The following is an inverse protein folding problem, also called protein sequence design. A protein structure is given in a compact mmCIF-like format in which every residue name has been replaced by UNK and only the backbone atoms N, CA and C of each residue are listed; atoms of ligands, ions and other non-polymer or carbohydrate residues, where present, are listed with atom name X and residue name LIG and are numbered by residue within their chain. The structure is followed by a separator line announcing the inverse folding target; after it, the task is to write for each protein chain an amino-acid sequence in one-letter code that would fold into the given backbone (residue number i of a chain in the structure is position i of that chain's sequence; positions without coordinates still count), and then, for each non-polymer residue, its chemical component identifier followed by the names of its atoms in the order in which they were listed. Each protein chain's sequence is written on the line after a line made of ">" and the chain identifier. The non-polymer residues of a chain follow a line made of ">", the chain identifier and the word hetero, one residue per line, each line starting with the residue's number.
data_IF_134634378909
#
_entry.id   IF_134634378909
#
_cell.length_a   1.000
_cell.length_b   1.000
_cell.length_c   1.000
_cell.angle_alpha   90.00
_cell.angle_beta   90.00
_cell.angle_gamma   90.00
#
_symmetry.space_group_name_H-M   'P 1'
#
loop_
_entity.id
_entity.type
_entity.pdbx_description
1 polymer ?
#
# COMPACT_ATOMS: atom_id res chain seq x y z
N UNK A 1 -21.78 14.74 -26.80
CA UNK A 1 -21.25 15.88 -26.03
C UNK A 1 -21.25 15.82 -24.70
N UNK A 2 -20.44 15.59 -23.60
CA UNK A 2 -20.80 15.19 -22.37
C UNK A 2 -20.94 17.29 -21.61
N UNK A 3 -21.53 17.00 -20.66
CA UNK A 3 -21.69 18.56 -19.69
C UNK A 3 -20.53 17.93 -18.81
N UNK A 4 -19.84 19.24 -18.65
CA UNK A 4 -18.29 19.32 -17.69
C UNK A 4 -19.33 20.56 -16.52
N UNK A 5 -18.71 20.38 -15.40
CA UNK A 5 -19.43 21.39 -14.38
C UNK A 5 -17.96 22.41 -14.14
N UNK A 6 -18.24 23.89 -14.17
CA UNK A 6 -17.65 24.43 -14.20
C UNK A 6 -16.85 24.59 -12.93
N UNK A 7 -15.67 25.70 -12.76
CA UNK A 7 -14.99 25.58 -11.71
C UNK A 7 -15.39 25.59 -10.51
N UNK A 8 -16.74 26.67 -9.82
CA UNK A 8 -17.86 26.50 -9.29
C UNK A 8 -18.55 25.69 -8.94
N UNK A 9 -19.13 24.61 -10.12
CA UNK A 9 -19.67 23.43 -9.79
C UNK A 9 -18.75 22.63 -9.41
N UNK A 10 -17.75 22.76 -9.61
CA UNK A 10 -16.41 21.64 -9.33
C UNK A 10 -16.62 21.37 -7.49
N UNK A 11 -16.18 22.51 -7.11
CA UNK A 11 -16.06 23.25 -5.36
C UNK A 11 -17.37 22.75 -4.76
N UNK A 12 -19.07 22.96 -5.74
CA UNK A 12 -20.24 22.52 -4.97
C UNK A 12 -20.35 21.11 -5.22
N UNK A 13 -20.09 20.60 -5.99
CA UNK A 13 -19.68 18.61 -6.16
C UNK A 13 -18.96 18.13 -4.97
N UNK A 14 -17.72 18.84 -4.76
CA UNK A 14 -17.25 18.60 -3.68
C UNK A 14 -17.50 18.87 -2.35
N UNK A 15 -18.37 19.65 -1.59
CA UNK A 15 -18.98 20.41 -0.50
C UNK A 15 -20.42 19.13 -0.66
N UNK A 16 -20.83 18.89 -1.76
CA UNK A 16 -22.11 18.10 -1.82
C UNK A 16 -21.83 16.59 -1.38
N UNK A 17 -20.76 15.84 -1.90
CA UNK A 17 -20.10 14.66 -1.80
C UNK A 17 -19.83 14.29 0.07
N UNK A 18 -19.31 15.73 0.41
CA UNK A 18 -18.90 15.79 2.01
C UNK A 18 -19.92 15.86 2.74
N UNK A 19 -21.02 16.48 2.74
CA UNK A 19 -22.47 16.68 3.50
C UNK A 19 -23.02 15.19 3.04
N UNK A 20 -22.82 14.56 1.59
CA UNK A 20 -23.68 13.21 1.66
C UNK A 20 -23.10 12.29 1.81
N UNK A 21 -21.93 12.08 2.29
CA UNK A 21 -20.89 11.38 3.39
C UNK A 21 -20.98 11.57 4.84
N UNK A 22 -20.88 12.68 5.39
CA UNK A 22 -21.13 13.05 6.95
C UNK A 22 -22.75 12.55 7.09
N UNK A 23 -23.52 12.39 6.37
CA UNK A 23 -25.34 12.38 6.54
C UNK A 23 -25.28 10.99 6.41
N UNK A 24 -24.11 9.76 5.69
CA UNK A 24 -24.60 8.38 5.79
C UNK A 24 -23.87 8.34 6.84
N UNK A 25 -22.66 8.56 7.21
CA UNK A 25 -21.77 8.23 8.48
C UNK A 25 -23.16 8.34 9.44
N UNK A 26 -23.49 9.51 9.80
CA UNK A 26 -24.49 9.82 11.13
C UNK A 26 -25.81 8.50 11.14
N UNK A 27 -26.15 8.43 9.99
CA UNK A 27 -26.87 7.54 9.95
C UNK A 27 -26.28 5.99 10.05
N UNK A 28 -25.22 5.61 10.06
CA UNK A 28 -24.31 4.78 10.07
C UNK A 28 -24.62 4.49 11.76
N UNK A 29 -24.04 5.48 12.38
CA UNK A 29 -23.52 5.59 13.92
C UNK A 29 -24.83 5.60 14.37
N UNK A 30 -26.00 6.18 14.11
CA UNK A 30 -27.50 5.98 14.63
C UNK A 30 -27.96 4.64 14.60
N UNK A 31 -28.07 3.66 13.64
CA UNK A 31 -28.26 2.89 13.37
C UNK A 31 -27.46 1.01 14.17
N UNK A 32 -26.20 1.79 14.31
CA UNK A 32 -25.70 0.66 15.27
C UNK A 32 -25.80 0.35 16.48
N UNK A 33 -27.13 0.95 16.80
CA UNK A 33 -27.54 0.41 17.95
C UNK A 33 -28.07 -1.21 18.52
N UNK A 34 -28.47 -1.92 17.13
CA UNK A 34 -28.98 -3.48 16.94
C UNK A 34 -28.02 -4.33 16.72
N UNK A 35 -26.95 -4.11 15.55
CA UNK A 35 -26.49 -5.35 15.02
C UNK A 35 -24.76 -4.82 15.16
N UNK A 36 -23.61 -5.27 15.45
CA UNK A 36 -22.81 -5.10 15.46
C UNK A 36 -22.17 -5.53 13.78
N UNK A 37 -22.37 -4.24 12.76
CA UNK A 37 -22.01 -4.81 11.62
C UNK A 37 -20.10 -3.94 11.05
N UNK A 38 -19.68 -4.76 10.73
CA UNK A 38 -18.33 -4.41 10.92
C UNK A 38 -18.34 -3.92 8.90
N UNK A 39 -18.37 -2.12 9.28
CA UNK A 39 -18.31 -1.44 8.41
C UNK A 39 -17.04 -0.58 8.26
N UNK A 40 -16.09 -0.38 7.20
CA UNK A 40 -15.03 0.40 7.13
C UNK A 40 -14.13 0.27 5.49
N UNK A 41 -13.79 1.71 5.10
CA UNK A 41 -12.83 1.47 4.09
C UNK A 41 -11.94 1.99 4.27
N UNK A 42 -10.80 0.79 3.95
CA UNK A 42 -9.08 1.21 3.57
C UNK A 42 -8.57 1.54 2.35
N UNK A 43 -7.56 2.19 2.68
CA UNK A 43 -6.71 2.11 1.04
C UNK A 43 -5.24 2.51 1.25
N UNK A 44 -4.45 1.40 0.80
CA UNK A 44 -3.09 0.64 1.02
C UNK A 44 -2.21 0.58 0.19
N UNK A 45 -0.89 0.55 0.35
CA UNK A 45 -0.10 0.04 -0.84
C UNK A 45 -0.34 -0.94 -1.07
N UNK A 46 0.65 -1.49 -1.93
CA UNK A 46 0.40 -2.83 -2.57
C UNK A 46 1.70 -3.77 -1.71
N UNK A 47 1.25 -3.99 -0.71
CA UNK A 47 1.97 -5.02 0.41
C UNK A 47 1.37 -5.77 0.70
N UNK A 48 2.11 -7.54 0.49
CA UNK A 48 1.55 -9.07 0.80
C UNK A 48 1.31 -8.52 2.21
N UNK A 49 1.65 -8.59 2.70
CA UNK A 49 1.47 -8.67 4.82
C UNK A 49 0.16 -7.75 5.43
N UNK A 50 0.07 -6.60 4.54
CA UNK A 50 -1.65 -5.82 5.01
C UNK A 50 -2.34 -6.23 4.35
N UNK A 51 -2.40 -6.96 2.87
CA UNK A 51 -3.68 -7.91 2.24
C UNK A 51 -3.15 -9.42 3.11
N UNK A 52 -2.58 -9.78 3.95
CA UNK A 52 -2.40 -10.86 4.20
C UNK A 52 -3.55 -10.88 5.73
N UNK A 53 -2.61 -9.42 6.92
CA UNK A 53 -3.70 -9.02 8.12
C UNK A 53 -5.25 -9.10 7.39
N UNK A 54 -5.40 -7.82 6.45
CA UNK A 54 -6.73 -8.15 6.23
C UNK A 54 -7.62 -8.97 6.23
N UNK A 55 -7.05 -9.71 5.38
CA UNK A 55 -7.84 -11.36 4.43
C UNK A 55 -8.02 -11.98 6.38
N UNK A 56 -7.07 -12.11 7.30
CA UNK A 56 -6.71 -13.07 8.07
C UNK A 56 -7.98 -12.06 9.53
N UNK A 57 -7.82 -10.75 9.57
CA UNK A 57 -8.85 -10.30 10.35
C UNK A 57 -10.22 -10.25 10.11
N UNK A 58 -10.48 -10.52 8.60
CA UNK A 58 -11.85 -10.67 8.14
C UNK A 58 -12.44 -11.93 8.44
N UNK A 59 -11.13 -13.10 8.30
CA UNK A 59 -11.95 -14.44 8.44
C UNK A 59 -11.97 -14.61 9.79
N UNK A 60 -11.45 -13.76 10.95
CA UNK A 60 -11.73 -14.03 12.35
C UNK A 60 -13.36 -13.33 12.86
N UNK A 61 -13.94 -13.06 11.79
CA UNK A 61 -15.09 -12.47 12.85
C UNK A 61 -16.05 -13.51 12.56
N UNK A 62 -17.02 -13.40 12.92
CA UNK A 62 -18.46 -14.16 13.52
C UNK A 62 -19.24 -13.96 12.50
N UNK A 63 -19.60 -15.71 11.73
CA UNK A 63 -20.73 -15.71 11.24
C UNK A 63 -21.86 -14.73 10.82
N UNK A 64 -22.24 -14.34 12.32
CA UNK A 64 -23.38 -13.79 12.59
C UNK A 64 -22.93 -11.77 12.02
N UNK A 65 -21.91 -11.68 11.73
CA UNK A 65 -21.56 -10.32 12.00
C UNK A 65 -21.58 -10.07 10.24
N UNK A 66 -22.13 -9.03 9.93
CA UNK A 66 -22.78 -8.29 8.20
C UNK A 66 -21.45 -7.57 8.22
N UNK A 67 -20.64 -8.12 7.64
CA UNK A 67 -19.45 -7.42 6.61
C UNK A 67 -19.60 -6.63 5.76
N UNK A 68 -19.41 -5.38 5.49
CA UNK A 68 -18.83 -4.30 4.24
C UNK A 68 -18.09 -3.79 4.41
N UNK A 69 -16.53 -4.46 4.04
CA UNK A 69 -15.43 -3.85 3.87
C UNK A 69 -15.15 -3.69 2.70
N UNK A 70 -14.11 -2.05 2.36
CA UNK A 70 -13.94 -1.82 1.29
C UNK A 70 -12.00 -1.88 1.61
N UNK A 71 -11.64 -2.97 0.63
CA UNK A 71 -10.01 -2.63 0.69
C UNK A 71 -9.35 -2.17 -0.75
N UNK A 72 -8.71 -1.56 -0.92
CA UNK A 72 -7.86 -0.55 -1.88
C UNK A 72 -6.54 -0.62 -2.19
N UNK A 73 -6.16 -0.78 -2.92
CA UNK A 73 -4.33 -1.35 -2.91
C UNK A 73 -3.79 -0.04 -4.13
N UNK A 74 -3.69 1.04 -3.19
CA UNK A 74 -3.47 2.74 -4.05
C UNK A 74 -1.66 2.59 -4.08
N UNK A 75 -1.44 3.69 -4.60
CA UNK A 75 -0.32 4.97 -5.01
C UNK A 75 -0.58 5.86 -3.74
N UNK A 76 0.93 6.43 -2.84
CA UNK A 76 0.11 6.98 -1.31
C UNK A 76 -0.36 8.01 -1.87
N UNK A 77 -0.22 8.83 -2.62
CA UNK A 77 -1.35 10.48 -3.45
C UNK A 77 -2.52 9.72 -3.20
N UNK A 78 -2.81 8.87 -4.13
CA UNK A 78 -4.31 8.52 -4.25
C UNK A 78 -4.99 7.81 -2.86
N UNK A 79 -4.16 7.39 -1.35
CA UNK A 79 -4.42 6.61 -0.24
C UNK A 79 -5.17 8.65 -0.03
N UNK A 80 -3.75 9.59 -0.05
CA UNK A 80 -3.84 10.86 0.46
C UNK A 80 -5.86 11.01 0.28
N UNK A 81 -6.02 11.27 -1.17
CA UNK A 81 -6.57 11.92 -1.59
C UNK A 81 -8.18 11.33 -1.43
N UNK A 82 -8.22 9.43 -1.40
CA UNK A 82 -9.60 8.98 -0.63
C UNK A 82 -9.59 9.29 0.50
N UNK A 83 -8.77 9.43 1.22
CA UNK A 83 -8.76 9.91 2.81
C UNK A 83 -9.52 11.21 2.71
N UNK A 84 -9.00 12.19 1.88
CA UNK A 84 -9.76 13.32 2.11
C UNK A 84 -11.06 13.54 1.51
N UNK A 85 -10.68 13.16 -0.11
CA UNK A 85 -12.23 13.22 -0.94
C UNK A 85 -13.59 12.07 -0.83
N UNK A 86 -12.54 10.49 -1.04
CA UNK A 86 -13.51 9.96 -1.77
C UNK A 86 -14.24 9.15 0.02
N UNK A 87 -14.14 9.17 1.01
CA UNK A 87 -14.84 8.60 2.17
C UNK A 87 -14.05 7.83 2.94
N UNK A 88 -12.80 7.46 2.63
CA UNK A 88 -12.03 6.39 3.48
C UNK A 88 -11.76 7.36 4.51
N UNK A 89 -12.30 6.36 5.97
CA UNK A 89 -12.09 7.08 6.65
C UNK A 89 -10.45 6.82 7.77
N UNK A 90 -9.68 6.12 6.58
CA UNK A 90 -8.13 5.72 7.04
C UNK A 90 -7.46 5.34 5.76
N UNK A 91 -5.96 5.39 5.87
CA UNK A 91 -5.61 4.78 4.95
C UNK A 91 -3.64 4.73 5.05
N UNK A 92 -3.22 3.68 4.63
CA UNK A 92 -1.86 3.60 4.93
C UNK A 92 -1.09 4.16 3.49
N UNK A 93 -0.23 4.64 3.54
CA UNK A 93 0.88 5.21 2.77
C UNK A 93 2.20 4.41 2.84
N UNK A 94 3.04 4.63 1.63
CA UNK A 94 4.17 4.11 2.16
C UNK A 94 5.25 5.12 0.91
N UNK A 95 6.59 5.48 2.09
CA UNK A 95 7.50 5.96 1.14
C UNK A 95 8.78 5.69 1.61
N UNK A 96 10.00 6.17 0.95
CA UNK A 96 11.15 5.92 0.88
C UNK A 96 11.64 6.91 2.60
N UNK A 97 12.55 6.23 3.52
CA UNK A 97 12.80 6.86 4.81
C UNK A 97 13.36 8.16 4.24
N UNK A 98 14.00 8.41 3.25
CA UNK A 98 14.57 9.92 2.88
C UNK A 98 13.48 10.74 2.49
N UNK A 99 12.34 10.53 2.02
CA UNK A 99 11.29 11.57 1.58
C UNK A 99 10.06 11.63 2.71
N UNK A 100 10.75 11.34 4.04
CA UNK A 100 10.17 11.73 5.48
C UNK A 100 9.74 12.83 5.46
N UNK A 101 10.34 14.19 5.16
CA UNK A 101 10.34 15.40 5.54
C UNK A 101 8.73 16.21 4.57
N UNK A 102 8.95 15.45 3.59
CA UNK A 102 8.01 15.94 2.00
C UNK A 102 6.60 15.07 2.69
N UNK A 103 6.71 14.20 3.22
CA UNK A 103 5.50 13.08 3.79
C UNK A 103 4.66 13.94 4.30
N UNK A 104 5.84 14.62 5.75
CA UNK A 104 5.20 15.00 7.21
C UNK A 104 4.66 16.12 6.62
N UNK A 105 5.43 17.44 5.94
CA UNK A 105 5.08 18.61 5.70
C UNK A 105 3.48 18.37 4.60
N UNK A 106 3.31 17.40 3.70
CA UNK A 106 2.29 17.22 2.75
C UNK A 106 1.13 16.79 3.82
N UNK A 107 1.18 16.20 4.60
CA UNK A 107 0.26 15.19 5.65
C UNK A 107 -0.47 16.74 6.21
N UNK A 108 0.85 17.43 7.09
CA UNK A 108 0.50 18.64 7.70
C UNK A 108 -0.97 19.72 7.27
N UNK A 109 0.21 20.12 6.05
CA UNK A 109 -0.40 20.92 5.06
C UNK A 109 -2.08 20.42 4.84
N UNK A 110 -2.40 19.20 4.59
CA UNK A 110 -3.49 18.43 4.23
C UNK A 110 -4.38 18.37 5.46
N UNK A 111 -4.35 18.42 6.44
CA UNK A 111 -5.13 18.16 7.64
C UNK A 111 -5.02 16.69 8.39
N UNK A 112 -4.28 16.09 8.12
CA UNK A 112 -4.00 14.90 8.02
C UNK A 112 -3.66 14.42 9.48
N UNK A 113 -3.52 13.51 10.28
CA UNK A 113 -3.10 12.66 11.34
C UNK A 113 -1.85 11.49 10.71
N UNK A 114 -0.81 11.02 11.10
CA UNK A 114 -0.33 10.30 10.77
C UNK A 114 0.11 9.46 11.87
N UNK A 115 0.27 8.64 11.43
CA UNK A 115 0.92 6.89 12.56
C UNK A 115 1.72 6.43 12.11
N UNK A 116 3.06 5.86 12.59
CA UNK A 116 4.21 4.79 11.86
C UNK A 116 3.55 3.75 12.27
N UNK A 117 3.56 2.88 11.42
CA UNK A 117 2.85 1.42 11.39
C UNK A 117 4.55 0.74 11.46
N UNK A 118 5.25 0.62 10.39
CA UNK A 118 6.55 -0.27 10.18
C UNK A 118 7.46 1.05 9.28
N UNK A 119 8.76 0.91 9.61
CA UNK A 119 9.98 1.08 9.28
C UNK A 119 10.43 -0.90 8.50
N UNK A 120 10.35 -0.25 7.36
CA UNK A 120 11.01 -2.44 6.89
C UNK A 120 12.19 -1.72 5.47
N UNK A 121 13.18 -2.73 5.53
CA UNK A 121 14.15 -2.74 4.82
C UNK A 121 13.20 -3.25 2.77
N UNK A 122 13.54 -2.27 1.93
CA UNK A 122 13.68 -3.14 0.80
C UNK A 122 13.88 -4.96 0.82
N UNK A 123 13.26 -5.86 -0.22
CA UNK A 123 14.04 -7.07 -0.07
C UNK A 123 13.55 -7.05 -1.86
N UNK A 124 14.60 -8.14 -2.31
CA UNK A 124 13.96 -8.64 -3.74
C UNK A 124 13.27 -9.63 -3.31
N UNK A 125 12.29 -10.09 -4.25
CA UNK A 125 11.18 -11.20 -4.27
C UNK A 125 11.55 -12.08 -5.89
N UNK A 126 11.80 -13.48 -5.98
CA UNK A 126 11.94 -13.73 -7.22
C UNK A 126 11.86 -15.13 -6.89
N UNK A 127 11.31 -15.64 -7.91
CA UNK A 127 11.21 -17.26 -8.19
C UNK A 127 12.11 -18.39 -7.45
N UNK A 128 11.72 -19.30 -6.91
CA UNK A 128 12.72 -19.86 -6.04
C UNK A 128 13.24 -21.02 -7.31
N UNK A 129 12.40 -20.97 -8.37
CA UNK A 129 13.48 -22.36 -9.21
C UNK A 129 14.45 -21.26 -10.61
N UNK A 130 14.23 -19.77 -10.39
CA UNK A 130 14.77 -18.84 -10.84
C UNK A 130 16.76 -19.03 -10.42
N UNK A 131 17.24 -18.19 -11.21
CA UNK A 131 18.69 -18.50 -10.69
C UNK A 131 19.08 -17.32 -10.23
N UNK A 132 18.59 -16.20 -9.72
CA UNK A 132 18.51 -15.27 -8.70
C UNK A 132 18.67 -15.66 -7.50
N UNK A 133 17.44 -16.97 -7.29
CA UNK A 133 17.33 -17.86 -6.21
C UNK A 133 18.38 -18.41 -5.36
N UNK A 134 19.70 -18.78 -6.15
CA UNK A 134 20.26 -19.65 -5.70
C UNK A 134 21.67 -18.69 -5.81
N UNK A 135 21.84 -17.70 -6.57
CA UNK A 135 22.64 -16.86 -6.35
C UNK A 135 22.76 -16.11 -4.91
N UNK A 136 23.91 -15.21 -4.60
CA UNK A 136 24.29 -14.22 -2.97
C UNK A 136 24.33 -13.05 -3.94
N UNK A 137 23.40 -12.40 -3.56
CA UNK A 137 23.25 -11.04 -4.39
C UNK A 137 24.07 -9.72 -3.25
N UNK A 138 25.50 -9.51 -3.56
CA UNK A 138 26.04 -8.65 -3.16
C UNK A 138 26.11 -7.28 -3.29
N UNK A 139 25.66 -7.18 -4.89
CA UNK A 139 25.75 -5.78 -5.70
C UNK A 139 24.52 -6.29 -6.69
N UNK A 140 24.59 -4.79 -6.88
CA UNK A 140 23.51 -4.15 -7.80
C UNK A 140 23.69 -4.85 -9.62
N UNK A 141 24.94 -4.94 -9.68
CA UNK A 141 25.32 -5.32 -10.82
C UNK A 141 24.86 -6.77 -11.11
N UNK A 142 24.63 -7.89 -10.51
CA UNK A 142 24.11 -8.88 -10.00
C UNK A 142 22.61 -9.09 -10.35
N UNK A 143 21.84 -8.05 -10.32
CA UNK A 143 20.84 -7.28 -11.39
C UNK A 143 20.31 -7.00 -12.64
N UNK A 144 21.82 -7.19 -13.37
CA UNK A 144 21.82 -5.98 -14.60
C UNK A 144 20.99 -7.42 -15.69
N UNK A 145 21.42 -8.39 -15.73
CA UNK A 145 20.79 -9.66 -16.59
C UNK A 145 19.27 -10.11 -15.97
N UNK A 146 18.87 -9.52 -15.32
CA UNK A 146 17.36 -9.83 -15.11
C UNK A 146 16.53 -8.56 -15.49
N UNK A 147 15.37 -9.14 -14.73
CA UNK A 147 13.96 -8.79 -15.52
C UNK A 147 13.31 -7.80 -14.26
N UNK A 148 13.62 -6.71 -14.48
CA UNK A 148 12.53 -5.94 -12.89
C UNK A 148 10.99 -5.94 -13.26
N UNK A 149 10.36 -6.07 -12.26
CA UNK A 149 8.79 -5.77 -12.35
C UNK A 149 8.62 -4.60 -11.61
N UNK A 150 8.06 -3.55 -12.18
CA UNK A 150 7.63 -2.14 -11.41
C UNK A 150 6.17 -2.21 -11.51
N UNK A 151 5.46 -1.21 -10.34
CA UNK A 151 4.20 -1.16 -10.77
C UNK A 151 4.17 0.24 -11.36
N UNK A 152 3.51 0.46 -12.81
CA UNK A 152 4.04 1.33 -13.53
C UNK A 152 2.75 2.95 -13.27
N UNK A 153 1.98 2.47 -11.90
CA UNK A 153 1.36 3.56 -11.58
C UNK A 153 1.78 4.11 -10.36
N UNK A 154 3.09 3.76 -9.85
CA UNK A 154 4.10 4.18 -8.72
C UNK A 154 4.61 5.27 -9.20
N UNK A 155 4.18 7.18 -9.19
CA UNK A 155 5.23 8.37 -9.76
C UNK A 155 5.24 8.82 -8.37
N UNK A 156 6.32 9.61 -7.77
CA UNK A 156 6.24 10.01 -7.39
C UNK A 156 6.09 11.55 -7.50
N UNK A 157 5.81 12.61 -6.92
CA UNK A 157 4.99 13.68 -7.37
C UNK A 157 5.97 14.52 -8.33
N UNK A 158 6.77 14.42 -8.37
CA UNK A 158 8.23 15.01 -9.41
C UNK A 158 7.54 14.31 -10.93
N UNK A 159 6.70 13.29 -10.50
CA UNK A 159 6.92 13.03 -11.93
C UNK A 159 8.00 12.18 -12.70
N UNK A 160 8.88 11.90 -11.64
CA UNK A 160 9.69 11.00 -12.24
C UNK A 160 9.86 9.58 -11.59
N UNK A 161 9.73 8.40 -12.39
CA UNK A 161 9.69 7.15 -11.52
C UNK A 161 11.16 6.92 -10.38
N UNK A 162 10.93 6.49 -9.31
CA UNK A 162 11.85 6.44 -8.38
C UNK A 162 12.90 5.32 -9.03
N UNK A 163 13.72 5.84 -9.94
CA UNK A 163 15.03 4.91 -10.50
C UNK A 163 16.33 5.86 -9.33
N UNK A 164 16.39 4.36 -9.00
CA UNK A 164 17.41 4.79 -7.71
C UNK A 164 18.72 4.75 -8.19
N UNK A 165 19.41 5.80 -8.59
CA UNK A 165 20.44 6.40 -8.90
C UNK A 165 21.41 7.11 -7.56
N UNK A 166 22.45 6.45 -7.29
CA UNK A 166 23.47 6.77 -6.65
C UNK A 166 24.10 7.25 -8.01
N UNK A 167 24.18 8.66 -7.82
CA UNK A 167 24.78 9.13 -9.00
C UNK A 167 24.91 9.76 -10.60
N UNK A 168 23.72 9.93 -10.30
CA UNK A 168 22.90 10.44 -11.80
C UNK A 168 23.39 9.19 -13.51
N UNK A 169 23.81 7.92 -13.20
CA UNK A 169 23.88 7.11 -13.80
C UNK A 169 22.60 6.27 -14.00
N UNK A 170 21.72 5.59 -15.17
CA UNK A 170 20.77 4.60 -14.94
C UNK A 170 21.50 3.30 -15.37
N UNK A 171 21.51 2.99 -13.65
CA UNK A 171 22.04 1.73 -13.32
C UNK A 171 20.69 0.82 -13.12
N UNK A 172 19.77 0.59 -14.11
CA UNK A 172 19.33 0.38 -14.69
C UNK A 172 18.92 -1.33 -15.56
N UNK A 173 18.49 -2.32 -15.43
CA UNK A 173 18.35 -3.54 -16.10
C UNK A 173 17.63 -2.90 -17.53
N UNK A 174 18.29 -3.49 -18.82
CA UNK A 174 17.41 -3.09 -19.84
C UNK A 174 16.25 -3.85 -19.86
N UNK A 175 16.10 -4.75 -19.07
CA UNK A 175 14.52 -5.41 -19.26
C UNK A 175 13.68 -5.38 -18.02
N UNK A 176 12.44 -4.13 -18.97
CA UNK A 176 11.42 -4.01 -17.33
C UNK A 176 9.78 -4.38 -18.13
N UNK A 177 9.36 -4.94 -16.61
CA UNK A 177 7.90 -5.31 -16.95
C UNK A 177 7.42 -4.05 -16.27
N UNK A 178 5.96 -3.43 -16.50
CA UNK A 178 5.04 -2.46 -16.18
C UNK A 178 3.71 -3.25 -15.50
N UNK A 179 3.53 -3.68 -14.48
CA UNK A 179 2.14 -3.81 -14.39
C UNK A 179 1.17 -2.81 -13.11
N UNK A 180 -0.10 -3.13 -13.74
CA UNK A 180 -0.72 -2.08 -13.25
C UNK A 180 -1.69 -2.64 -12.00
N UNK A 181 -1.78 -3.63 -11.85
CA UNK A 181 -3.15 -4.81 -11.35
C UNK A 181 -2.10 -6.01 -10.89
N UNK A 182 -2.10 -5.70 -9.55
CA UNK A 182 -1.38 -6.54 -7.96
C UNK A 182 -1.44 -8.21 -8.66
N UNK A 183 -2.82 -8.98 -8.80
CA UNK A 183 -3.14 -10.06 -9.48
C UNK A 183 -2.37 -10.64 -9.88
N UNK A 184 -1.48 -10.32 -11.02
CA UNK A 184 -0.61 -10.90 -12.11
C UNK A 184 0.79 -10.75 -11.60
N UNK A 185 1.38 -10.20 -10.35
CA UNK A 185 2.62 -9.93 -10.02
C UNK A 185 3.34 -11.39 -10.09
N UNK A 186 2.67 -12.33 -9.19
CA UNK A 186 3.18 -13.77 -8.47
C UNK A 186 3.13 -14.32 -9.92
N UNK A 187 2.18 -14.16 -10.75
CA UNK A 187 2.69 -15.28 -11.68
C UNK A 187 3.68 -14.84 -12.51
N UNK A 188 3.50 -13.74 -13.15
CA UNK A 188 4.79 -12.96 -13.97
C UNK A 188 6.17 -13.60 -13.41
N UNK A 189 6.16 -13.27 -11.93
CA UNK A 189 7.35 -13.95 -10.97
C UNK A 189 7.84 -15.34 -11.22
N UNK A 190 6.84 -16.12 -11.31
CA UNK A 190 6.97 -17.20 -12.01
C UNK A 190 7.27 -18.02 -12.80
N UNK A 191 6.49 -17.38 -14.20
CA UNK A 191 6.88 -17.88 -15.29
C UNK A 191 7.45 -17.07 -16.12
N UNK A 192 8.25 -15.83 -15.81
CA UNK A 192 9.52 -15.07 -16.05
C UNK A 192 10.29 -15.11 -15.77
N UNK A 193 11.90 -15.88 -16.44
CA UNK A 193 12.89 -16.06 -16.04
C UNK A 193 13.86 -14.97 -15.76
N UNK A 194 14.62 -15.19 -14.34
CA UNK A 194 15.68 -13.74 -13.93
C UNK A 194 14.41 -12.92 -13.49
N UNK A 195 13.70 -12.85 -13.32
CA UNK A 195 12.56 -11.80 -12.85
C UNK A 195 11.99 -11.43 -11.81
N UNK A 196 12.32 -10.55 -11.01
CA UNK A 196 12.55 -9.67 -9.37
C UNK A 196 11.61 -8.24 -10.03
N UNK A 197 11.19 -8.22 -8.21
CA UNK A 197 10.58 -6.92 -7.35
C UNK A 197 11.30 -6.59 -6.14
N UNK A 198 11.47 -5.44 -5.88
CA UNK A 198 12.00 -4.82 -4.74
C UNK A 198 10.26 -4.63 -4.33
N UNK A 199 10.32 -5.20 -3.10
CA UNK A 199 9.01 -5.22 -2.05
C UNK A 199 9.51 -4.81 -0.13
N UNK A 200 8.26 -4.85 -0.02
CA UNK A 200 8.83 -5.08 1.36
C UNK A 200 8.23 -6.56 1.72
N UNK A 201 8.78 -7.29 3.25
CA UNK A 201 9.01 -8.44 3.24
C UNK A 201 8.11 -9.16 3.14
N UNK A 202 7.65 -10.19 2.48
CA UNK A 202 6.42 -11.08 2.17
C UNK A 202 5.96 -12.16 3.41
N UNK A 203 5.34 -12.39 3.72
CA UNK A 203 5.11 -13.42 4.69
C UNK A 203 5.30 -14.91 3.99
N UNK A 204 5.92 -15.58 5.07
CA UNK A 204 6.39 -17.05 4.38
C UNK A 204 5.37 -17.83 3.89
N UNK A 205 3.96 -18.10 4.80
CA UNK A 205 2.99 -18.34 4.06
C UNK A 205 2.44 -18.14 2.52
N UNK A 206 2.32 -16.75 2.17
CA UNK A 206 2.40 -16.43 0.55
C UNK A 206 4.01 -16.73 -0.40
N UNK A 207 4.90 -17.15 0.20
CA UNK A 207 5.97 -17.25 -0.79
C UNK A 207 5.99 -19.01 -1.27
N UNK A 208 5.93 -19.62 0.11
CA UNK A 208 5.38 -21.06 0.17
C UNK A 208 4.43 -21.14 -1.24
N UNK A 209 3.36 -20.25 -1.23
CA UNK A 209 1.97 -21.11 -2.14
C UNK A 209 2.39 -20.30 -3.34
N UNK A 210 3.30 -19.61 -3.36
CA UNK A 210 3.73 -18.93 -4.65
C UNK A 210 4.87 -19.00 -5.57
N UNK A 211 5.59 -20.54 -4.52
CA UNK A 211 7.28 -20.83 -4.96
C UNK A 211 8.18 -19.83 -5.03
N UNK A 212 7.91 -18.72 -4.35
CA UNK A 212 9.04 -17.25 -4.32
C UNK A 212 9.68 -17.21 -3.11
N UNK A 213 11.25 -17.12 -3.27
CA UNK A 213 11.85 -16.44 -2.31
C UNK A 213 12.13 -15.39 -2.15
N UNK A 214 12.42 -14.66 -0.91
CA UNK A 214 12.80 -13.15 -0.72
C UNK A 214 14.27 -13.31 -0.68
N UNK A 215 15.26 -12.26 -0.56
CA UNK A 215 16.45 -12.26 -0.28
C UNK A 215 16.65 -10.69 -0.39
N UNK A 216 17.67 -10.62 1.24
CA UNK A 216 18.14 -9.21 1.65
C UNK A 216 19.21 -8.65 0.36
N UNK A 217 18.94 -7.78 0.34
CA UNK A 217 19.59 -6.76 -0.70
C UNK A 217 20.63 -5.95 -0.30
N UNK A 218 21.77 -5.98 0.87
CA UNK A 218 22.02 -4.81 1.64
C UNK A 218 23.18 -4.69 0.86
N UNK A 219 23.13 -4.00 -0.01
CA UNK A 219 24.13 -3.02 -0.89
C UNK A 219 22.61 -1.96 -1.00
N UNK A 220 21.25 -2.27 -1.21
CA UNK A 220 20.45 -1.17 -1.40
C UNK A 220 20.45 -0.20 -0.04
N UNK A 221 20.32 -0.50 0.74
CA UNK A 221 20.23 0.90 2.10
C UNK A 221 18.92 0.61 2.17
N UNK A 222 18.26 0.72 1.54
CA UNK A 222 16.71 1.55 1.34
C UNK A 222 15.81 0.79 2.16
N UNK A 223 15.27 2.03 3.28
CA UNK A 223 14.17 1.71 3.76
C UNK A 223 13.16 2.42 3.74
N UNK A 224 11.97 1.62 3.97
CA UNK A 224 10.41 1.99 3.65
C UNK A 224 9.80 2.41 4.99
N UNK A 225 8.92 3.58 4.80
CA UNK A 225 8.10 3.69 6.26
C UNK A 225 6.18 3.60 5.70
N UNK A 226 5.77 2.53 6.11
CA UNK A 226 4.33 2.48 6.14
C UNK A 226 3.93 3.10 7.31
N UNK A 227 2.97 4.11 7.10
CA UNK A 227 2.39 5.08 8.22
C UNK A 227 0.79 5.27 7.84
N UNK A 228 0.07 4.48 8.64
CA UNK A 228 -1.27 5.25 9.01
C UNK A 228 -1.78 6.33 8.91
N UNK A 229 -2.60 7.07 7.83
CA UNK A 229 -3.20 8.51 7.56
C UNK A 229 -5.05 8.19 7.89
N UNK A 230 -5.15 9.40 8.70
CA UNK A 230 -6.46 10.23 8.84
C UNK A 230 -6.92 10.95 9.10
N UNK A 231 -8.01 11.55 9.12
CA UNK A 231 -8.25 13.11 9.52
C UNK A 231 -8.18 13.48 10.65
N UNK A 232 -7.57 14.86 11.03
CA UNK A 232 -7.09 15.19 12.16
C UNK A 232 -8.60 14.84 13.03
N UNK A 233 -8.42 14.68 14.20
CA UNK A 233 -9.58 14.39 14.92
C UNK A 233 -10.24 13.66 14.41
N UNK A 234 -10.31 12.43 13.83
CA UNK A 234 -10.99 11.07 13.58
C UNK A 234 -10.77 10.29 14.53
N UNK A 235 -11.90 9.73 15.09
CA UNK A 235 -11.84 9.00 16.08
C UNK A 235 -12.36 7.90 15.42
N UNK A 236 -10.83 6.64 15.56
CA UNK A 236 -11.28 4.93 15.11
C UNK A 236 -12.09 4.57 15.38
N UNK A 237 -13.02 3.84 15.02
CA UNK A 237 -14.15 2.97 14.94
C UNK A 237 -13.75 1.63 16.06
N UNK A 238 -14.44 0.88 16.23
CA UNK A 238 -13.78 -0.12 17.45
C UNK A 238 -12.85 -1.39 16.30
N UNK A 239 -14.15 -1.61 15.16
CA UNK A 239 -12.93 -2.32 13.82
C UNK A 239 -12.35 -1.94 13.42
N UNK A 240 -11.76 -0.58 13.53
CA UNK A 240 -10.64 -0.04 12.97
C UNK A 240 -9.17 -0.28 13.48
N UNK A 241 -9.77 -0.32 14.81
CA UNK A 241 -8.86 -0.35 15.75
C UNK A 241 -8.50 -1.65 15.96
N UNK A 242 -9.16 -2.56 16.06
CA UNK A 242 -8.92 -4.14 15.93
C UNK A 242 -8.01 -4.37 14.75
N UNK A 243 -8.70 -4.37 13.60
CA UNK A 243 -7.66 -4.25 12.65
C UNK A 243 -6.10 -4.06 12.67
N UNK A 244 -6.24 -2.37 13.14
CA UNK A 244 -5.26 -2.04 13.13
C UNK A 244 -3.91 -2.76 14.08
N UNK A 245 -4.59 -3.05 15.79
CA UNK A 245 -4.35 -4.38 16.39
C UNK A 245 -3.43 -5.47 15.93
N UNK A 246 -4.42 -6.06 15.15
CA UNK A 246 -3.70 -7.08 14.37
C UNK A 246 -2.94 -6.92 13.55
N UNK A 247 -2.75 -5.92 12.49
CA UNK A 247 -1.86 -5.25 11.60
C UNK A 247 -0.43 -5.42 12.43
N UNK A 248 -0.63 -4.21 13.56
CA UNK A 248 0.61 -4.43 14.53
C UNK A 248 1.58 -5.12 14.41
N UNK A 249 0.45 -6.36 15.05
CA UNK A 249 1.12 -7.85 15.21
C UNK A 249 1.57 -8.56 14.07
N UNK A 250 0.91 -9.10 13.17
CA UNK A 250 1.20 -9.38 11.99
C UNK A 250 2.79 -8.64 11.84
N UNK A 251 3.13 -7.28 11.74
CA UNK A 251 4.09 -6.36 11.63
C UNK A 251 5.55 -6.84 12.42
N UNK A 252 5.03 -7.11 13.71
CA UNK A 252 5.99 -7.56 14.78
C UNK A 252 6.64 -9.11 14.46
N UNK A 253 5.68 -10.06 13.82
CA UNK A 253 5.65 -11.77 13.77
C UNK A 253 6.99 -11.81 12.25
N UNK A 254 6.98 -10.83 11.68
CA UNK A 254 7.90 -10.55 10.69
C UNK A 254 9.33 -9.69 10.49
N UNK A 255 9.01 -9.35 11.54
CA UNK A 255 10.58 -8.69 12.24
C UNK A 255 11.28 -9.24 13.06
#
# INVERSE_FOLDING_TARGET
>A
KGVKATREGQKFLEYAKRIIYEIEEMKRDCSDLEKENLSFKITVPRASYISSAFAEFIGMQSKETAIKAEFQENSSMHAIENVLQNGYSMGIIRYLCENESYFQSLLDLKGLDAELLAELPYVILTSADGDLAKRELKTREELEDGVEILHGDWKLPTGEYTELSENGESLHPHNKIYIFERGSQFDILREVKNSYMWVSPVPEKLRKNYNLVQKHAGFSGQMIRDVLIYKKGYQKKLYEREFIGHLKETIREMM
#
